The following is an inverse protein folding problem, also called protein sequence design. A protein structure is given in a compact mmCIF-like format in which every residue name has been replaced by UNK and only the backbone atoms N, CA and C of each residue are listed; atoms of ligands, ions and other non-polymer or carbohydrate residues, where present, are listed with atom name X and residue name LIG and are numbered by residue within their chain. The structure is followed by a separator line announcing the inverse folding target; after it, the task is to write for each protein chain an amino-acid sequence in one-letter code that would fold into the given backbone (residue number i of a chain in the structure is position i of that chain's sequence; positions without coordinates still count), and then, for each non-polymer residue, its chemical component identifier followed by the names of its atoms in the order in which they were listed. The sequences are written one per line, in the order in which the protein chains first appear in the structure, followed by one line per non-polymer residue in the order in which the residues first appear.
data_IF_324343676365
#
_entry.id   IF_324343676365
#
_cell.length_a   1.000
_cell.length_b   1.000
_cell.length_c   1.000
_cell.angle_alpha   90.00
_cell.angle_beta   90.00
_cell.angle_gamma   90.00
#
_symmetry.space_group_name_H-M   'P 1'
#
loop_
_entity.id
_entity.type
_entity.pdbx_description
1 polymer ?
#
# COMPACT_ATOMS: atom_id res chain seq x y z
N UNK A 1 -1.47 10.84 18.91
CA UNK A 1 -1.82 10.10 18.06
C UNK A 1 -1.35 10.52 17.12
N UNK A 2 -1.09 11.54 16.54
CA UNK A 2 -0.66 12.53 15.61
C UNK A 2 0.86 12.38 15.29
N UNK A 3 1.77 12.08 16.07
CA UNK A 3 3.15 11.72 15.98
C UNK A 3 3.25 10.43 15.12
N UNK A 4 2.32 9.67 15.53
CA UNK A 4 2.41 8.45 15.48
C UNK A 4 2.01 7.95 14.34
N UNK A 5 0.83 8.86 13.83
CA UNK A 5 0.20 8.39 11.90
C UNK A 5 1.76 9.16 11.08
N UNK A 6 2.39 10.54 11.65
CA UNK A 6 3.60 10.47 10.64
C UNK A 6 4.47 9.85 10.70
N UNK A 7 4.86 9.62 11.84
CA UNK A 7 6.06 8.02 12.12
C UNK A 7 5.78 7.02 11.55
N UNK A 8 4.52 6.17 11.22
CA UNK A 8 3.65 5.10 10.44
C UNK A 8 3.40 5.87 8.70
N UNK A 9 3.53 7.06 8.60
CA UNK A 9 3.79 7.33 6.91
C UNK A 9 4.95 7.40 6.44
N UNK A 10 6.12 7.95 7.49
CA UNK A 10 7.47 7.89 7.19
C UNK A 10 7.90 6.67 7.04
N UNK A 11 8.06 5.87 7.73
CA UNK A 11 8.08 4.69 8.12
C UNK A 11 7.68 3.23 6.45
N UNK A 12 7.04 3.97 6.31
CA UNK A 12 5.99 3.28 4.80
C UNK A 12 6.94 3.98 3.63
N UNK A 13 6.84 5.23 3.57
CA UNK A 13 7.00 5.95 2.91
C UNK A 13 8.87 5.71 2.54
N UNK A 14 9.52 6.10 3.08
CA UNK A 14 10.97 5.83 2.81
C UNK A 14 11.69 4.84 2.74
N UNK A 15 11.54 3.68 3.26
CA UNK A 15 11.77 2.54 2.80
C UNK A 15 11.19 1.79 1.63
N UNK A 16 9.83 2.56 1.42
CA UNK A 16 9.50 1.77 -0.07
C UNK A 16 10.15 2.62 -1.10
N UNK A 17 10.28 4.21 -1.24
CA UNK A 17 11.04 4.58 -2.10
C UNK A 17 12.59 4.31 -2.89
N UNK A 18 12.90 3.96 -1.08
CA UNK A 18 14.21 3.74 -1.22
C UNK A 18 14.36 2.48 -2.21
N UNK A 19 14.09 1.53 -1.66
CA UNK A 19 13.78 0.01 -2.32
C UNK A 19 13.17 0.58 -4.42
N UNK A 20 12.45 1.30 -3.86
CA UNK A 20 11.78 1.54 -5.50
C UNK A 20 13.19 2.06 -6.02
N UNK A 21 13.29 2.94 -6.35
CA UNK A 21 14.94 3.72 -6.41
C UNK A 21 15.86 2.92 -6.68
N UNK A 22 16.39 1.98 -5.47
CA UNK A 22 17.36 0.71 -6.07
C UNK A 22 16.91 -0.10 -6.77
N UNK A 23 15.27 -0.23 -7.05
CA UNK A 23 15.53 -1.39 -8.25
C UNK A 23 15.49 -0.42 -9.65
N UNK A 24 14.92 0.82 -9.80
CA UNK A 24 14.56 1.31 -11.22
C UNK A 24 15.98 1.71 -11.28
N UNK A 25 17.17 2.36 -10.42
CA UNK A 25 18.51 2.38 -10.68
C UNK A 25 19.18 0.80 -11.63
N UNK A 26 19.30 0.12 -10.71
CA UNK A 26 19.04 -1.07 -10.56
C UNK A 26 18.73 -1.65 -12.53
N UNK A 27 17.34 -1.27 -12.67
CA UNK A 27 17.14 -1.57 -14.33
C UNK A 27 17.80 -0.50 -15.49
N UNK A 28 17.71 0.80 -14.80
CA UNK A 28 18.63 1.66 -15.79
C UNK A 28 19.79 1.50 -16.01
N UNK A 29 20.63 0.79 -14.89
CA UNK A 29 22.06 0.63 -15.19
C UNK A 29 22.08 -1.07 -16.01
N UNK A 30 21.51 -1.58 -16.04
CA UNK A 30 21.20 -3.05 -16.70
C UNK A 30 20.97 -2.82 -18.60
N UNK A 31 19.62 -1.75 -18.47
CA UNK A 31 19.37 -1.10 -19.87
C UNK A 31 20.56 0.02 -20.46
N UNK A 32 21.37 0.37 -19.86
CA UNK A 32 22.29 1.24 -20.18
C UNK A 32 23.71 0.77 -20.57
N UNK A 33 24.03 -0.70 -19.76
CA UNK A 33 25.12 -1.38 -20.08
C UNK A 33 24.70 -2.32 -21.71
N UNK A 34 23.17 -2.19 -22.02
CA UNK A 34 22.61 -3.28 -22.89
C UNK A 34 22.63 -4.99 -22.59
N UNK A 35 22.67 -5.14 -21.17
CA UNK A 35 23.03 -6.37 -20.70
C UNK A 35 21.72 -6.95 -21.26
N UNK A 36 20.65 -6.40 -21.23
CA UNK A 36 19.42 -6.99 -21.51
C UNK A 36 19.12 -7.39 -22.59
N UNK A 37 18.34 -8.66 -23.15
CA UNK A 37 17.72 -9.26 -24.29
C UNK A 37 16.54 -8.36 -24.50
N UNK A 38 15.87 -7.86 -25.32
CA UNK A 38 14.29 -7.38 -25.63
C UNK A 38 13.72 -7.99 -25.02
N UNK A 39 13.76 -9.58 -24.96
CA UNK A 39 12.60 -10.32 -24.60
C UNK A 39 12.48 -10.59 -23.09
N UNK A 40 13.89 -10.21 -22.30
CA UNK A 40 13.78 -10.16 -20.59
C UNK A 40 14.00 -8.97 -20.59
N UNK A 41 13.90 -7.71 -20.87
CA UNK A 41 13.66 -6.51 -20.50
C UNK A 41 12.19 -6.36 -19.67
N UNK A 42 10.79 -6.75 -20.19
CA UNK A 42 9.50 -6.62 -20.17
C UNK A 42 9.90 -7.79 -18.55
N UNK A 43 10.04 -9.00 -18.66
CA UNK A 43 10.43 -9.70 -17.65
C UNK A 43 10.80 -9.38 -16.30
N UNK A 44 12.21 -8.22 -16.92
CA UNK A 44 12.97 -8.22 -15.14
C UNK A 44 11.88 -6.66 -15.08
N UNK A 45 11.43 -5.95 -15.89
CA UNK A 45 10.33 -4.34 -15.39
C UNK A 45 9.17 -5.03 -14.77
N UNK A 46 8.68 -6.12 -15.20
CA UNK A 46 7.52 -7.04 -14.28
C UNK A 46 7.92 -7.21 -12.69
N UNK A 47 8.96 -7.95 -12.51
CA UNK A 47 9.35 -8.74 -11.71
C UNK A 47 9.99 -7.78 -10.85
N UNK A 48 10.45 -6.61 -10.90
CA UNK A 48 10.48 -5.43 -10.17
C UNK A 48 9.39 -4.48 -9.93
N UNK A 49 8.24 -4.26 -10.82
CA UNK A 49 7.72 -3.71 -10.01
C UNK A 49 6.54 -4.34 -9.09
N UNK A 50 6.62 -6.13 -9.12
CA UNK A 50 5.91 -6.76 -8.66
C UNK A 50 6.56 -6.88 -6.93
N UNK A 51 7.81 -7.05 -7.41
CA UNK A 51 8.64 -7.12 -6.10
C UNK A 51 8.53 -5.27 -5.24
N UNK A 52 8.26 -4.54 -5.69
CA UNK A 52 8.16 -2.76 -5.33
C UNK A 52 6.81 -2.75 -4.50
N UNK A 53 5.76 -3.48 -5.43
CA UNK A 53 4.47 -3.22 -5.02
C UNK A 53 4.02 -3.95 -4.18
N UNK A 54 4.68 -5.47 -3.62
CA UNK A 54 4.59 -6.05 -2.71
C UNK A 54 5.01 -5.51 -1.29
N UNK A 55 6.48 -5.25 -1.73
CA UNK A 55 7.56 -4.62 -0.17
C UNK A 55 6.52 -3.21 0.37
N UNK A 56 5.97 -2.48 -1.19
CA UNK A 56 5.15 -0.88 -0.10
C UNK A 56 4.03 -1.58 0.26
N UNK A 57 3.37 -2.65 0.02
CA UNK A 57 2.01 -3.30 0.67
C UNK A 57 2.26 -3.65 2.03
N UNK A 58 3.22 -4.31 1.91
CA UNK A 58 3.98 -5.04 3.35
C UNK A 58 4.13 -4.33 4.29
N UNK A 59 4.85 -2.97 3.93
CA UNK A 59 5.40 -2.01 5.10
C UNK A 59 3.99 -1.09 5.40
N UNK A 60 3.20 -0.54 4.08
CA UNK A 60 1.87 -0.27 4.76
C UNK A 60 1.32 -0.69 5.68
N UNK A 61 0.97 -1.96 5.35
CA UNK A 61 0.00 -2.77 6.36
C UNK A 61 0.58 -3.51 7.60
N UNK A 62 2.50 -3.22 7.31
CA UNK A 62 3.27 -3.61 8.85
C UNK A 62 2.71 -2.24 10.17
N UNK A 63 2.55 -1.11 9.25
CA UNK A 63 2.88 0.78 9.59
C UNK A 63 1.14 0.84 10.43
N UNK A 64 0.38 0.28 9.73
CA UNK A 64 -0.91 0.31 10.22
C UNK A 64 -1.37 -0.72 11.37
N UNK A 65 -0.83 -1.99 11.31
CA UNK A 65 -1.51 -2.53 11.90
C UNK A 65 -0.17 -2.64 13.35
N UNK A 66 1.20 -2.41 13.08
CA UNK A 66 1.77 -2.24 14.24
C UNK A 66 1.95 -3.92 14.67
N UNK A 67 2.14 -4.84 14.34
CA UNK A 67 1.69 -5.95 15.05
C UNK A 67 2.66 -6.37 16.77
N UNK A 68 3.47 -5.93 16.69
CA UNK A 68 4.53 -5.80 17.91
C UNK A 68 4.85 -4.60 18.48
N UNK A 69 4.28 -3.33 18.32
CA UNK A 69 4.13 -2.78 19.45
C UNK A 69 2.61 -1.75 19.51
N UNK A 70 2.22 -2.47 20.61
CA UNK A 70 0.75 -2.84 20.99
C UNK A 70 0.21 -0.82 20.84
N UNK A 71 1.77 0.24 21.30
CA UNK A 71 0.98 1.27 21.30
C UNK A 71 0.91 2.03 20.50
N UNK A 72 1.93 1.71 19.08
CA UNK A 72 2.04 2.10 17.54
C UNK A 72 0.54 1.86 16.88
N UNK A 73 -0.22 1.40 17.18
CA UNK A 73 -1.36 0.73 16.34
C UNK A 73 -2.03 1.98 15.93
N UNK A 74 -2.30 1.99 14.70
CA UNK A 74 -3.43 3.16 14.12
C UNK A 74 -4.67 2.24 14.15
N UNK A 75 -4.89 1.11 14.01
CA UNK A 75 -6.06 0.01 14.17
C UNK A 75 -6.10 -0.38 15.35
N UNK A 76 -7.62 -0.56 16.01
CA UNK A 76 -7.39 -1.16 17.38
C UNK A 76 -7.56 -2.71 17.39
N UNK A 77 -6.57 -3.23 16.90
CA UNK A 77 -6.89 -4.70 16.74
C UNK A 77 -6.16 -5.54 17.46
N UNK A 78 -5.94 -6.54 17.92
CA UNK A 78 -5.53 -7.22 19.12
C UNK A 78 -3.88 -7.77 18.13
N UNK A 79 -2.76 -8.18 18.76
CA UNK A 79 -1.48 -8.85 18.22
C UNK A 79 -2.15 -9.94 17.14
N UNK A 80 -2.95 -11.04 17.57
CA UNK A 80 -2.56 -11.56 16.71
C UNK A 80 -3.48 -11.81 15.88
N UNK A 81 -4.78 -11.08 15.46
CA UNK A 81 -5.17 -10.72 14.54
C UNK A 81 -4.76 -9.73 13.24
N UNK A 82 -3.87 -8.88 14.17
CA UNK A 82 -2.91 -7.98 13.52
C UNK A 82 -1.77 -8.60 12.92
N UNK A 83 -1.05 -9.32 13.04
CA UNK A 83 -0.28 -10.62 12.54
C UNK A 83 -0.99 -11.12 11.37
N UNK A 84 -1.99 -11.55 11.18
CA UNK A 84 -2.97 -12.41 10.37
C UNK A 84 -3.75 -11.63 9.65
N UNK A 85 -3.83 -10.12 9.75
CA UNK A 85 -4.45 -9.22 8.56
C UNK A 85 -2.77 -8.90 7.73
N UNK A 86 -1.70 -8.49 8.42
CA UNK A 86 -0.92 -8.30 8.05
C UNK A 86 -0.48 -9.05 6.91
N UNK A 87 -0.41 -10.54 7.33
CA UNK A 87 -0.23 -11.76 6.48
C UNK A 87 -1.18 -11.81 5.38
N UNK A 88 -2.31 -11.78 5.11
CA UNK A 88 -3.34 -11.94 5.08
C UNK A 88 -3.37 -10.91 3.60
N UNK A 89 -2.82 -9.70 3.98
CA UNK A 89 -2.76 -8.24 3.23
C UNK A 89 -1.55 -8.48 1.85
N UNK A 90 -0.49 -8.79 2.67
CA UNK A 90 0.85 -9.48 2.00
C UNK A 90 0.62 -10.11 1.08
N UNK A 91 -0.09 -11.42 1.74
CA UNK A 91 -0.36 -12.28 0.57
C UNK A 91 -1.72 -11.79 -0.65
N UNK A 92 -2.22 -11.18 -0.45
CA UNK A 92 -3.46 -10.49 -1.35
C UNK A 92 -2.34 -9.78 -2.30
N UNK A 93 -1.30 -8.90 -2.20
CA UNK A 93 -0.47 -8.31 -2.93
C UNK A 93 0.76 -9.40 -3.55
N UNK A 94 1.30 -10.41 -3.25
CA UNK A 94 1.78 -11.57 -3.61
C UNK A 94 1.09 -12.62 -5.00
N UNK A 95 -0.23 -12.76 -4.37
CA UNK A 95 -0.77 -13.12 -5.67
C UNK A 95 -1.58 -12.27 -6.75
N UNK A 96 -1.56 -11.24 -6.98
CA UNK A 96 -1.90 -10.34 -7.63
C UNK A 96 -0.78 -9.85 -8.57
N UNK A 97 0.17 -9.79 -7.84
CA UNK A 97 1.69 -9.51 -8.21
C UNK A 97 2.06 -10.31 -9.07
N UNK A 98 1.99 -11.55 -8.78
CA UNK A 98 2.26 -13.13 -9.39
C UNK A 98 1.67 -13.48 -10.46
N UNK A 99 0.44 -13.10 -10.36
CA UNK A 99 -0.87 -12.95 -11.78
C UNK A 99 -0.45 -11.90 -12.95
N UNK A 100 0.08 -10.91 -12.65
CA UNK A 100 0.23 -10.26 -13.21
C UNK A 100 1.75 -10.39 -13.84
N UNK A 101 2.94 -10.63 -13.18
CA UNK A 101 4.09 -10.93 -13.71
C UNK A 101 4.29 -12.40 -14.55
N UNK A 102 3.17 -13.41 -13.96
CA UNK A 102 3.34 -14.81 -14.85
C UNK A 102 2.52 -14.26 -16.37
N UNK A 103 1.60 -13.08 -16.34
CA UNK A 103 1.04 -12.84 -17.52
C UNK A 103 2.21 -12.21 -18.23
N UNK A 104 2.93 -11.51 -17.99
CA UNK A 104 4.02 -11.29 -18.95
C UNK A 104 5.04 -12.44 -19.12
N UNK A 105 5.47 -13.14 -18.59
CA UNK A 105 5.93 -14.43 -18.67
C UNK A 105 5.36 -15.15 -20.05
N UNK A 106 3.71 -15.25 -19.85
CA UNK A 106 3.01 -16.11 -21.01
C UNK A 106 3.26 -15.31 -22.32
N UNK A 107 2.97 -14.12 -21.86
CA UNK A 107 2.97 -13.31 -23.17
C UNK A 107 4.36 -13.62 -23.81
N UNK A 108 4.97 -13.57 -23.32
CA UNK A 108 6.65 -13.47 -23.58
C UNK A 108 7.10 -14.98 -24.21
N UNK A 109 6.36 -16.24 -23.61
CA UNK A 109 7.01 -17.46 -23.80
C UNK A 109 6.02 -18.02 -25.16
N UNK A 110 4.40 -16.87 -25.31
CA UNK A 110 3.88 -17.29 -26.18
C UNK A 110 2.62 -18.50 -25.88
N UNK A 111 3.05 -18.46 -24.70
CA UNK A 111 1.70 -19.43 -23.53
C UNK A 111 0.37 -20.24 -24.11
N UNK A 112 -0.26 -20.74 -24.02
CA UNK A 112 -1.90 -20.99 -24.77
C UNK A 112 -2.49 -20.49 -23.95
N UNK A 113 -3.13 -19.79 -24.37
CA UNK A 113 -4.66 -18.68 -23.86
C UNK A 113 -5.38 -19.79 -22.50
N UNK A 114 -5.59 -21.36 -22.58
CA UNK A 114 -5.64 -21.62 -21.42
C UNK A 114 -4.96 -21.65 -20.15
N UNK A 115 -3.35 -21.68 -20.33
CA UNK A 115 -2.96 -21.50 -19.23
C UNK A 115 -3.16 -20.17 -18.15
N UNK A 116 -3.26 -19.13 -19.28
CA UNK A 116 -3.58 -18.19 -18.69
C UNK A 116 -4.94 -17.61 -18.00
N UNK A 117 -5.91 -17.99 -18.50
CA UNK A 117 -6.93 -17.96 -17.99
C UNK A 117 -6.99 -18.86 -16.81
N UNK A 118 -6.73 -19.64 -16.73
CA UNK A 118 -6.51 -21.11 -15.52
C UNK A 118 -6.03 -20.14 -14.40
N UNK A 119 -4.72 -19.48 -14.28
CA UNK A 119 -3.69 -18.91 -13.33
C UNK A 119 -4.40 -17.74 -13.04
N UNK A 120 -5.27 -16.79 -13.93
CA UNK A 120 -6.04 -15.66 -13.02
C UNK A 120 -7.22 -16.45 -12.51
N UNK A 121 -7.64 -17.39 -13.18
CA UNK A 121 -9.00 -18.15 -12.52
C UNK A 121 -8.61 -17.99 -11.00
N UNK A 122 -7.37 -18.72 -11.00
CA UNK A 122 -6.63 -19.20 -9.22
C UNK A 122 -6.43 -18.02 -8.87
N UNK A 123 -6.09 -16.94 -9.37
CA UNK A 123 -5.14 -16.06 -8.37
C UNK A 123 -6.67 -14.92 -7.74
N UNK A 124 -7.65 -14.91 -8.74
CA UNK A 124 -8.65 -14.39 -8.83
C UNK A 124 -9.66 -14.91 -7.38
N UNK A 125 -9.36 -15.79 -7.01
CA UNK A 125 -10.14 -16.84 -6.58
C UNK A 125 -9.48 -16.50 -5.16
N UNK A 126 -7.90 -16.96 -4.91
CA UNK A 126 -7.42 -16.69 -4.21
C UNK A 126 -7.72 -15.46 -3.16
N UNK A 127 -7.02 -14.24 -4.12
CA UNK A 127 -7.49 -12.68 -3.81
C UNK A 127 -9.12 -12.43 -3.31
N UNK A 128 -9.86 -13.28 -4.20
CA UNK A 128 -11.26 -12.86 -3.23
C UNK A 128 -11.36 -13.92 -1.79
N UNK A 129 -11.01 -14.70 -1.57
CA UNK A 129 -10.90 -15.82 -0.72
C UNK A 129 -10.49 -15.06 0.48
N UNK A 130 -9.22 -14.35 0.25
CA UNK A 130 -8.22 -13.34 1.36
C UNK A 130 -8.95 -12.77 2.15
N UNK A 131 -9.69 -11.71 0.53
CA UNK A 131 -10.22 -10.33 1.32
C UNK A 131 -11.33 -10.74 1.88
N UNK A 132 -12.41 -12.08 1.90
CA UNK A 132 -13.28 -12.10 2.61
C UNK A 132 -12.54 -12.78 4.30
N UNK A 133 -11.63 -13.53 4.11
CA UNK A 133 -10.96 -13.76 5.73
C UNK A 133 -11.03 -12.31 6.06
N UNK A 134 -10.14 -11.25 5.07
CA UNK A 134 -9.74 -10.01 6.49
C UNK A 134 -10.92 -9.37 6.58
N UNK A 135 -12.33 -9.84 6.31
CA UNK A 135 -13.54 -9.00 6.81
C UNK A 135 -14.01 -9.84 7.33
N UNK A 136 -13.91 -11.14 7.59
CA UNK A 136 -14.00 -11.78 9.17
C UNK A 136 -13.07 -11.82 10.60
N UNK A 137 -11.84 -11.14 10.26
CA UNK A 137 -11.39 -10.70 11.43
C UNK A 137 -11.86 -9.78 12.41
N UNK A 138 -12.39 -10.65 13.37
CA UNK A 138 -13.03 -9.78 14.14
C UNK A 138 -11.52 -8.73 15.52
N UNK A 139 -11.92 -7.49 15.27
CA UNK A 139 -11.73 -6.37 16.65
C UNK A 139 -11.82 -7.20 17.70
N UNK A 140 -10.70 -7.52 18.67
CA UNK A 140 -11.37 -8.11 20.06
C UNK A 140 -10.80 -7.23 20.46
N UNK A 141 -11.67 -6.06 21.14
CA UNK A 141 -11.10 -5.57 22.21
C UNK A 141 -12.80 -4.49 22.33
N UNK A 142 -12.74 -4.22 23.78
CA UNK A 142 -13.70 -3.31 24.64
C UNK A 142 -13.44 -1.77 24.14
N UNK A 143 -13.20 -1.47 22.80
CA UNK A 143 -13.26 0.47 22.67
C UNK A 143 -14.09 0.71 22.48
N UNK A 144 -14.15 2.06 23.52
CA UNK A 144 -15.13 2.90 23.10
C UNK A 144 -15.22 3.71 21.92
N UNK A 145 -14.28 3.69 21.76
CA UNK A 145 -14.00 4.36 20.12
C UNK A 145 -14.42 3.80 18.95
N UNK A 146 -14.76 4.32 17.76
CA UNK A 146 -15.36 3.55 16.55
C UNK A 146 -14.22 3.33 16.18
N UNK A 147 -14.00 1.66 15.88
CA UNK A 147 -12.91 0.95 15.22
C UNK A 147 -13.12 1.27 13.80
N UNK A 148 -12.07 1.83 12.40
CA UNK A 148 -12.08 1.42 11.23
C UNK A 148 -13.03 0.04 10.90
N UNK A 149 -13.07 -0.59 11.38
CA UNK A 149 -13.74 -2.32 11.21
C UNK A 149 -15.12 -2.35 11.86
N UNK A 150 -15.92 -1.04 11.90
CA UNK A 150 -16.66 -0.97 12.01
C UNK A 150 -17.97 -1.87 11.32
N UNK A 151 -18.94 -2.45 11.82
CA UNK A 151 -20.26 -3.35 11.09
C UNK A 151 -20.26 -3.29 9.86
N UNK A 152 -20.31 -1.77 8.90
CA UNK A 152 -20.79 -1.59 7.92
C UNK A 152 -19.24 -1.60 6.68
N UNK A 153 -18.05 -1.01 7.51
CA UNK A 153 -17.01 -1.35 6.59
C UNK A 153 -16.68 -3.04 6.52
N UNK A 154 -17.04 -3.59 7.57
CA UNK A 154 -16.71 -5.16 7.31
C UNK A 154 -17.75 -5.85 6.00
N UNK A 155 -18.98 -5.63 6.28
CA UNK A 155 -19.84 -5.92 5.12
C UNK A 155 -19.34 -5.61 3.62
N UNK A 156 -19.22 -3.80 3.93
CA UNK A 156 -18.52 -3.44 2.40
C UNK A 156 -17.39 -4.17 2.11
N UNK A 157 -16.21 -4.71 2.94
CA UNK A 157 -15.19 -5.44 2.72
C UNK A 157 -15.25 -7.03 2.40
N UNK A 158 -15.94 -7.62 2.81
CA UNK A 158 -16.60 -9.28 2.49
C UNK A 158 -17.67 -8.89 1.22
N UNK A 159 -18.72 -7.99 0.63
CA UNK A 159 -19.10 -8.03 -0.76
C UNK A 159 -18.33 -7.44 -1.54
N UNK A 160 -17.21 -6.92 -1.34
CA UNK A 160 -15.78 -6.55 -2.21
C UNK A 160 -15.39 -7.75 -2.44
N UNK A 161 -14.91 -9.06 -1.59
CA UNK A 161 -14.42 -10.02 -1.60
C UNK A 161 -15.14 -11.26 -2.58
N UNK A 162 -16.28 -10.85 -2.10
CA UNK A 162 -17.61 -11.89 -2.90
C UNK A 162 -17.83 -11.55 -4.20
N UNK A 163 -17.63 -10.34 -4.71
CA UNK A 163 -17.60 -9.95 -5.81
C UNK A 163 -16.63 -10.65 -6.92
N UNK A 164 -15.79 -10.54 -7.19
CA UNK A 164 -15.01 -11.30 -7.86
C UNK A 164 -14.61 -12.76 -7.86
N UNK A 165 -15.10 -13.43 -6.80
CA UNK A 165 -15.28 -14.77 -6.25
C UNK A 165 -16.88 -15.24 -7.32
N UNK A 166 -17.77 -14.81 -7.04
CA UNK A 166 -18.59 -14.55 -7.80
C UNK A 166 -18.55 -14.85 -9.30
N UNK A 167 -18.21 -13.25 -9.52
CA UNK A 167 -17.53 -13.62 -10.93
C UNK A 167 -16.71 -14.63 -11.99
N UNK A 168 -15.63 -15.02 -11.08
CA UNK A 168 -14.88 -15.82 -11.51
C UNK A 168 -15.69 -17.42 -11.59
N UNK A 169 -16.27 -17.42 -10.67
CA UNK A 169 -17.13 -19.25 -10.75
C UNK A 169 -18.34 -18.41 -11.51
N UNK A 170 -18.58 -18.16 -12.17
CA UNK A 170 -19.47 -17.67 -13.37
C UNK A 170 -19.10 -17.70 -14.82
N UNK A 171 -17.20 -17.65 -14.93
CA UNK A 171 -16.62 -17.35 -16.39
C UNK A 171 -16.56 -16.41 -16.18
N UNK A 172 -16.64 -15.28 -15.64
CA UNK A 172 -16.37 -13.95 -16.14
C UNK A 172 -14.87 -13.82 -15.45
N UNK A 173 -13.82 -14.48 -15.98
CA UNK A 173 -12.53 -14.22 -15.27
C UNK A 173 -11.77 -13.10 -15.67
N UNK A 174 -11.70 -12.45 -16.49
CA UNK A 174 -11.54 -10.84 -16.99
C UNK A 174 -12.01 -10.24 -16.19
N UNK A 175 -13.48 -9.83 -15.56
CA UNK A 175 -13.88 -9.16 -14.43
C UNK A 175 -13.30 -9.57 -13.39
N UNK A 176 -13.17 -10.66 -12.88
CA UNK A 176 -12.44 -11.27 -11.29
C UNK A 176 -11.18 -10.24 -11.74
N UNK A 177 -10.96 -10.86 -12.39
CA UNK A 177 -9.12 -10.12 -12.43
C UNK A 177 -9.09 -8.79 -12.53
N UNK A 178 -9.80 -8.14 -12.54
CA UNK A 178 -10.07 -6.34 -12.68
C UNK A 178 -10.58 -6.01 -11.36
N UNK A 179 -11.17 -7.09 -11.31
CA UNK A 179 -12.14 -6.86 -9.89
C UNK A 179 -10.89 -6.55 -8.98
N UNK A 180 -10.13 -7.58 -8.70
CA UNK A 180 -9.18 -7.92 -7.76
C UNK A 180 -7.93 -7.13 -7.59
N UNK A 181 -7.74 -6.62 -9.12
CA UNK A 181 -6.67 -5.83 -9.47
C UNK A 181 -7.00 -4.02 -8.57
N UNK A 182 -8.42 -3.84 -8.91
CA UNK A 182 -8.57 -2.47 -8.66
C UNK A 182 -8.96 -2.80 -6.90
N UNK A 183 -9.09 -3.54 -6.49
CA UNK A 183 -9.43 -3.99 -4.87
C UNK A 183 -7.62 -3.90 -4.55
N UNK A 184 -6.90 -4.21 -4.60
CA UNK A 184 -5.90 -3.99 -4.14
C UNK A 184 -5.34 -2.94 -4.17
N UNK A 185 -5.46 -2.04 -5.74
CA UNK A 185 -4.46 -0.96 -5.52
C UNK A 185 -5.47 0.31 -5.27
N UNK A 186 -6.70 0.48 -5.24
CA UNK A 186 -7.42 1.30 -4.63
C UNK A 186 -7.26 1.07 -3.24
N UNK A 187 -7.62 0.12 -2.65
CA UNK A 187 -7.38 -0.24 -0.93
C UNK A 187 -5.84 0.11 -0.62
N UNK A 188 -4.58 -0.08 -1.07
CA UNK A 188 -3.27 0.50 -0.77
C UNK A 188 -3.78 1.86 -0.65
N UNK A 189 -3.86 2.33 -1.86
CA UNK A 189 -4.00 4.25 -2.31
C UNK A 189 -4.67 4.57 -1.42
N UNK A 190 -5.81 4.41 -0.89
CA UNK A 190 -6.87 4.53 -0.24
C UNK A 190 -6.30 4.61 1.39
N UNK A 191 -5.75 3.89 1.99
CA UNK A 191 -4.94 4.08 3.00
C UNK A 191 -3.77 5.01 2.96
N UNK A 192 -2.95 4.76 1.92
CA UNK A 192 -1.98 5.57 1.96
C UNK A 192 -2.24 7.04 2.23
N UNK A 193 -3.33 7.65 1.25
CA UNK A 193 -4.17 8.64 1.09
C UNK A 193 -4.57 9.31 2.49
N UNK A 194 -4.94 8.60 3.03
CA UNK A 194 -5.48 8.48 4.57
C UNK A 194 -4.67 8.85 5.55
N UNK A 195 -3.20 8.16 5.26
CA UNK A 195 -1.98 8.18 6.34
C UNK A 195 -1.38 9.72 6.07
N UNK A 196 -1.09 10.36 4.53
CA UNK A 196 -0.75 11.31 4.22
C UNK A 196 -1.48 12.62 5.04
N UNK A 197 -2.56 12.51 4.09
CA UNK A 197 -3.78 13.44 4.73
C UNK A 197 -3.59 13.81 6.61
N UNK A 198 -3.45 12.63 6.91
CA UNK A 198 -3.69 12.58 8.63
C UNK A 198 -2.02 12.66 9.28
N UNK A 199 -1.17 12.63 8.26
CA UNK A 199 0.38 12.66 8.68
C UNK A 199 0.06 14.57 8.47
N UNK A 200 -0.44 14.95 7.55
CA UNK A 200 -0.20 16.26 6.81
C UNK A 200 -0.90 17.35 8.14
N UNK A 201 -2.28 17.32 8.72
CA UNK A 201 -2.60 17.69 9.68
C UNK A 201 -2.19 17.77 11.01
N UNK A 202 -1.42 16.54 10.76
CA UNK A 202 -0.39 16.27 12.26
C UNK A 202 1.26 17.56 12.50
N UNK A 203 1.62 18.16 11.13
CA UNK A 203 2.33 18.96 10.94
C UNK A 203 1.63 20.90 11.34
N UNK A 204 0.64 20.54 10.75
CA UNK A 204 -0.42 21.88 11.20
C UNK A 204 -0.80 22.47 12.12
N UNK A 205 -0.53 20.91 13.40
CA UNK A 205 -0.94 21.98 14.78
C UNK A 205 0.11 22.75 15.34
N UNK A 206 -0.24 23.78 15.61
CA UNK A 206 0.80 24.90 16.22
C UNK A 206 1.83 24.40 17.11
N UNK A 207 2.91 24.68 16.49
CA UNK A 207 4.03 23.98 17.83
C UNK A 207 4.42 23.25 17.22
N UNK A 208 4.22 21.98 16.61
CA UNK A 208 4.58 21.12 16.27
C UNK A 208 5.54 20.46 15.71
N UNK A 209 5.89 21.56 14.52
CA UNK A 209 6.52 21.44 13.51
C UNK A 209 7.76 21.73 14.17
N UNK A 210 8.22 22.92 14.99
CA UNK A 210 8.98 23.93 15.79
C UNK A 210 9.70 22.67 16.78
N UNK A 211 8.32 22.26 16.98
CA UNK A 211 9.36 20.95 18.36
C UNK A 211 9.86 19.56 17.44
N UNK A 212 10.15 19.65 16.23
CA UNK A 212 10.29 17.86 15.53
C UNK A 212 11.42 18.53 15.21
N UNK A 213 12.30 16.97 15.12
CA UNK A 213 13.81 17.18 14.51
C UNK A 213 14.65 17.97 13.22
N UNK A 214 13.33 17.92 12.37
CA UNK A 214 13.26 18.44 11.23
C UNK A 214 13.49 20.23 11.46
N UNK A 215 12.41 20.61 11.73
CA UNK A 215 12.26 21.70 12.23
C UNK A 215 13.13 22.32 13.37
N UNK A 216 13.38 21.89 14.16
CA UNK A 216 14.52 22.22 14.82
C UNK A 216 16.07 22.54 13.94
N UNK A 217 16.23 21.60 13.04
CA UNK A 217 17.08 21.69 12.40
C UNK A 217 17.02 22.91 11.29
N UNK A 218 16.12 22.81 10.70
CA UNK A 218 15.65 24.15 9.99
C UNK A 218 15.95 25.27 10.44
N UNK A 219 15.12 25.72 11.62
CA UNK A 219 15.07 27.00 12.56
C UNK A 219 16.68 26.99 12.59
N UNK A 220 17.49 25.99 12.78
CA UNK A 220 19.02 26.54 13.34
C UNK A 220 19.93 26.90 12.24
N UNK A 221 19.40 25.79 10.82
CA UNK A 221 20.45 26.26 9.47
C UNK A 221 19.81 27.70 8.83
N UNK A 222 18.61 27.98 9.15
CA UNK A 222 17.91 29.29 8.35
C UNK A 222 17.89 30.38 9.40
N UNK A 223 18.48 30.39 10.56
CA UNK A 223 17.65 31.04 11.57
C UNK A 223 16.45 31.90 11.38
N UNK A 224 15.45 30.76 11.48
CA UNK A 224 13.89 30.79 11.49
C UNK A 224 13.71 31.35 12.76
N UNK A 225 12.52 32.11 13.21
CA UNK A 225 11.68 32.33 14.13
C UNK A 225 10.37 31.26 14.28
N UNK A 226 10.13 30.99 15.60
CA UNK A 226 9.16 30.13 15.99
C UNK A 226 8.16 29.94 15.01
N UNK A 227 7.61 31.34 14.70
CA UNK A 227 6.25 31.48 13.48
C UNK A 227 6.63 31.21 12.18
N UNK A 228 7.90 31.36 11.98
CA UNK A 228 8.39 31.24 10.28
C UNK A 228 8.67 29.89 10.16
N UNK A 229 9.14 28.93 10.95
CA UNK A 229 9.72 27.44 11.61
C UNK A 229 7.82 26.80 11.25
N UNK A 230 6.79 27.72 11.76
CA UNK A 230 5.50 26.61 11.54
C UNK A 230 5.13 27.24 10.43
N UNK A 231 5.13 28.00 9.95
CA UNK A 231 4.39 28.89 8.32
C UNK A 231 5.47 27.51 7.17
N UNK A 232 6.57 26.98 7.65
CA UNK A 232 6.93 26.58 6.39
C UNK A 232 6.42 24.51 7.32
N UNK A 233 6.23 24.80 8.19
CA UNK A 233 5.50 23.57 8.26
C UNK A 233 4.14 23.27 7.48
N UNK A 234 3.12 24.08 7.50
CA UNK A 234 2.41 24.53 6.81
C UNK A 234 2.61 24.23 5.28
N UNK A 235 3.60 24.36 4.69
CA UNK A 235 3.97 24.53 3.39
C UNK A 235 4.29 23.45 3.26
N UNK A 236 5.33 22.41 4.13
CA UNK A 236 5.11 20.87 4.13
C UNK A 236 4.01 20.31 3.91
N UNK A 237 3.25 20.45 4.86
CA UNK A 237 1.77 19.73 4.92
C UNK A 237 1.20 19.72 3.83
N UNK A 238 1.07 20.82 2.78
CA UNK A 238 0.12 21.05 1.72
C UNK A 238 0.92 20.65 0.61
N UNK A 239 2.30 20.53 0.49
CA UNK A 239 3.20 19.72 -0.47
C UNK A 239 3.44 18.34 0.42
N UNK A 240 2.92 17.48 1.12
CA UNK A 240 2.54 16.23 1.09
C UNK A 240 1.19 15.61 1.12
N UNK A 241 0.21 16.83 0.83
CA UNK A 241 -1.42 16.64 0.63
C UNK A 241 -1.07 16.87 -1.38
N UNK A 242 -0.69 17.72 -1.42
CA UNK A 242 -0.40 17.82 -3.10
C UNK A 242 0.19 16.44 -3.53
N UNK A 243 1.38 16.07 -3.03
CA UNK A 243 1.98 14.53 -3.41
C UNK A 243 1.17 13.91 -3.61
N UNK A 244 0.23 13.28 -2.34
CA UNK A 244 -0.24 12.52 -2.02
C UNK A 244 -1.61 12.35 -2.82
N UNK A 245 -2.39 13.21 -3.89
CA UNK A 245 -3.24 13.92 -4.49
C UNK A 245 -2.85 13.67 -6.03
N UNK A 246 -1.30 13.89 -6.22
CA UNK A 246 -1.02 14.06 -7.64
C UNK A 246 -0.49 12.51 -7.62
N UNK A 247 0.07 11.46 -6.98
CA UNK A 247 0.18 10.20 -7.01
C UNK A 247 -1.34 9.85 -7.23
N UNK A 248 -2.41 9.87 -6.07
CA UNK A 248 -3.47 8.49 -6.11
C UNK A 248 -4.69 9.04 -7.02
N UNK A 249 -4.65 10.27 -7.75
CA UNK A 249 -5.74 10.31 -8.09
C UNK A 249 -5.58 9.82 -9.83
N UNK A 250 -4.47 9.37 -10.77
CA UNK A 250 -4.02 8.85 -11.69
C UNK A 250 -4.38 7.35 -11.69
N UNK A 251 -4.15 6.62 -10.74
CA UNK A 251 -4.24 5.54 -10.14
C UNK A 251 -5.21 4.69 -9.60
N UNK A 252 -6.31 5.76 -9.35
CA UNK A 252 -7.46 5.59 -9.31
C UNK A 252 -8.68 5.34 -10.18
#
# INVERSE_FOLDING_TARGET
YLSRLSVAFWSTLLPAASFAVFLGVTYLLFEYFNVLRTDIRELMYSAFSMAAIVFFIHRLAKAVLSPSLPNWRLAHVEAKPARLLVNLLTATAVVTGLDGFMTVVAETLGSPLSLTIAKSFAASVLVGLFVVMISLVRPSGKSVIKSPFDRPTRTILFLLGLLPLAAALFGYIGLARFMTQQIVITGALAITMYLGFKSAQSLQAEGAFATSRIGGFLARTFELGEVATDRVGVLVSLLINLLVLAIGIPLI
#
